data_IF_875604967335
#
_entry.id   IF_875604967335
#
_cell.length_a   1.000
_cell.length_b   1.000
_cell.length_c   1.000
_cell.angle_alpha   90.00
_cell.angle_beta   90.00
_cell.angle_gamma   90.00
#
_symmetry.space_group_name_H-M   'P 1'
#
loop_
_entity.id
_entity.type
_entity.pdbx_description
1 polymer ?
#
# COMPACT_ATOMS: atom_id res chain seq x y z
N UNK A 1 -62.53 0.05 33.27
CA UNK A 1 -62.98 0.29 34.13
C UNK A 1 -62.16 1.36 35.29
N UNK A 2 -61.96 2.70 35.35
CA UNK A 2 -61.92 3.57 35.99
C UNK A 2 -60.06 3.75 36.34
N UNK A 3 -60.05 4.98 35.41
CA UNK A 3 -59.97 6.54 35.97
C UNK A 3 -59.14 6.45 37.10
N UNK A 4 -58.34 7.70 36.56
CA UNK A 4 -57.72 9.21 37.20
C UNK A 4 -57.49 9.27 38.63
N UNK A 5 -56.19 10.07 38.82
CA UNK A 5 -56.32 11.38 39.41
C UNK A 5 -54.68 11.74 39.53
N UNK A 6 -55.11 13.06 38.74
CA UNK A 6 -53.88 14.24 38.86
C UNK A 6 -54.07 14.78 40.88
N UNK A 7 -52.90 14.93 41.15
CA UNK A 7 -52.67 15.94 42.41
C UNK A 7 -51.34 17.02 41.86
N UNK A 8 -51.78 18.35 41.86
CA UNK A 8 -50.74 19.27 42.15
C UNK A 8 -50.72 19.92 43.10
N UNK A 9 -49.53 20.45 43.57
CA UNK A 9 -49.35 20.61 44.99
C UNK A 9 -48.78 21.77 44.74
N UNK A 10 -48.83 23.11 45.42
CA UNK A 10 -48.36 24.43 45.15
C UNK A 10 -47.96 24.71 45.96
N UNK A 11 -46.63 25.53 45.95
CA UNK A 11 -45.64 26.24 47.10
C UNK A 11 -45.08 26.27 48.65
N UNK A 12 -44.27 26.62 48.42
CA UNK A 12 -43.83 27.23 49.67
C UNK A 12 -42.42 27.76 49.48
N UNK A 13 -42.57 29.60 49.65
CA UNK A 13 -42.04 30.78 49.84
C UNK A 13 -41.08 30.04 51.08
N UNK A 14 -39.87 29.70 51.35
CA UNK A 14 -39.27 30.53 52.76
C UNK A 14 -37.88 31.64 52.57
N UNK A 15 -38.34 32.49 52.46
CA UNK A 15 -37.29 33.45 52.66
C UNK A 15 -36.26 33.28 53.49
N UNK A 16 -35.23 33.34 53.33
CA UNK A 16 -33.48 33.62 54.19
C UNK A 16 -33.00 34.48 53.45
N UNK A 17 -32.93 35.93 53.89
CA UNK A 17 -31.57 36.53 53.52
C UNK A 17 -30.39 36.68 53.87
N UNK A 18 -30.35 37.07 53.10
CA UNK A 18 -28.50 37.40 53.44
C UNK A 18 -27.40 36.92 53.74
N UNK A 19 -26.34 36.52 52.63
CA UNK A 19 -25.26 37.04 53.03
C UNK A 19 -24.42 37.27 51.82
N UNK A 20 -24.75 38.76 51.05
CA UNK A 20 -23.35 38.88 49.70
C UNK A 20 -22.26 38.60 50.24
N UNK A 21 -21.51 37.51 49.42
CA UNK A 21 -20.11 37.81 48.84
C UNK A 21 -20.21 37.83 47.43
N UNK A 22 -20.43 38.88 46.91
CA UNK A 22 -20.24 38.91 45.51
C UNK A 22 -18.78 39.15 45.53
N UNK A 23 -18.44 37.77 45.41
CA UNK A 23 -17.26 37.49 44.73
C UNK A 23 -17.51 37.41 42.85
N UNK A 24 -17.04 38.89 42.85
CA UNK A 24 -17.16 39.05 41.62
C UNK A 24 -15.79 38.41 41.02
N UNK A 25 -15.85 37.13 40.93
CA UNK A 25 -14.80 36.66 39.88
C UNK A 25 -14.76 37.59 38.77
N UNK A 26 -14.25 38.45 38.44
CA UNK A 26 -13.96 38.90 37.18
C UNK A 26 -12.70 37.73 36.66
N UNK A 27 -13.83 36.73 36.01
CA UNK A 27 -13.21 36.02 34.88
C UNK A 27 -12.85 37.54 33.84
N UNK A 28 -12.11 38.37 34.10
CA UNK A 28 -10.93 38.57 33.62
C UNK A 28 -11.51 37.45 32.73
N UNK A 29 -11.83 37.69 31.23
CA UNK A 29 -11.53 36.75 30.32
C UNK A 29 -10.18 38.00 30.12
N UNK A 30 -9.21 37.23 30.72
CA UNK A 30 -7.89 37.26 29.61
C UNK A 30 -8.36 36.89 28.19
N UNK A 31 -8.99 37.64 27.48
CA UNK A 31 -9.09 37.94 25.94
C UNK A 31 -7.80 37.71 25.96
N UNK A 32 -6.72 36.56 25.37
CA UNK A 32 -5.27 36.44 24.65
C UNK A 32 -6.01 37.66 23.59
N UNK A 33 -5.70 39.02 24.24
CA UNK A 33 -4.96 40.21 23.27
C UNK A 33 -4.31 39.70 22.34
N UNK A 34 -3.88 38.85 21.69
CA UNK A 34 -2.93 37.80 20.85
C UNK A 34 -2.68 39.53 19.98
N UNK A 35 -1.98 40.92 20.07
CA UNK A 35 -1.52 41.55 19.48
C UNK A 35 -0.93 41.34 18.36
N UNK A 36 -0.38 40.21 18.23
CA UNK A 36 0.24 39.54 17.09
C UNK A 36 -0.96 38.77 16.03
N UNK A 37 -1.89 38.52 16.45
CA UNK A 37 -3.18 38.08 15.37
C UNK A 37 -3.49 39.19 14.14
N UNK A 38 -3.03 40.50 14.52
CA UNK A 38 -3.04 41.30 13.36
C UNK A 38 -2.22 41.42 12.60
N UNK A 39 -0.91 41.26 13.08
CA UNK A 39 0.31 41.41 11.99
C UNK A 39 0.81 40.14 11.88
N UNK A 40 0.90 38.93 12.67
CA UNK A 40 0.97 37.68 11.73
C UNK A 40 0.41 36.93 11.17
N UNK A 41 0.33 36.52 10.10
CA UNK A 41 -0.28 35.46 9.22
C UNK A 41 -0.01 34.45 9.87
N UNK A 42 -1.84 34.03 10.26
CA UNK A 42 -1.82 32.73 11.22
C UNK A 42 -1.04 31.64 10.56
N UNK A 43 -0.17 31.80 9.52
CA UNK A 43 0.69 30.54 9.57
C UNK A 43 1.76 31.08 8.88
N UNK A 44 3.02 30.41 9.67
CA UNK A 44 4.13 31.03 9.02
C UNK A 44 4.57 30.21 7.68
N UNK A 45 4.88 31.18 6.60
CA UNK A 45 5.74 30.72 5.51
C UNK A 45 6.58 29.44 5.64
N UNK A 46 6.92 28.73 4.85
CA UNK A 46 7.53 27.53 4.81
C UNK A 46 8.10 27.22 3.24
N UNK A 47 9.17 26.30 3.58
CA UNK A 47 9.67 26.00 1.86
C UNK A 47 9.60 24.35 2.09
N UNK A 48 9.49 23.73 0.99
CA UNK A 48 9.36 22.50 1.07
C UNK A 48 9.37 21.54 -0.59
N UNK A 49 9.69 20.66 -0.40
CA UNK A 49 9.97 19.87 -1.81
C UNK A 49 8.65 19.61 -2.25
N UNK A 50 8.53 20.02 -3.83
CA UNK A 50 7.10 19.33 -4.51
C UNK A 50 7.14 18.20 -4.64
N UNK A 51 7.82 17.12 -4.56
CA UNK A 51 8.25 15.31 -4.75
C UNK A 51 7.59 15.07 -3.05
N UNK A 52 7.97 16.02 -2.19
CA UNK A 52 7.46 15.61 -0.77
C UNK A 52 6.29 16.03 -0.48
N UNK A 53 5.51 16.33 -1.18
CA UNK A 53 4.38 17.52 -0.65
C UNK A 53 3.42 16.37 0.07
N UNK A 54 2.97 15.12 -0.89
CA UNK A 54 1.97 14.09 -0.66
C UNK A 54 2.79 12.97 0.12
N UNK A 55 3.86 12.59 -0.26
CA UNK A 55 5.05 11.30 0.33
C UNK A 55 6.08 11.63 0.38
N UNK A 56 6.93 11.15 1.28
CA UNK A 56 8.37 11.56 1.15
C UNK A 56 9.25 10.43 0.78
N UNK A 57 8.43 9.59 -0.10
CA UNK A 57 9.28 8.34 -0.58
C UNK A 57 8.73 8.56 -1.96
N UNK A 58 9.71 8.08 -3.00
CA UNK A 58 9.69 8.05 -4.44
C UNK A 58 10.24 6.54 -4.88
N UNK A 59 9.52 6.05 -5.82
CA UNK A 59 10.07 4.60 -6.12
C UNK A 59 10.48 4.67 -7.45
N UNK A 60 12.17 4.18 -7.57
CA UNK A 60 12.41 4.10 -8.98
C UNK A 60 12.91 2.57 -9.03
N UNK A 61 11.99 2.02 -9.74
CA UNK A 61 12.13 0.58 -10.31
C UNK A 61 12.49 0.31 -12.02
N UNK A 62 13.92 0.23 -11.83
CA UNK A 62 14.05 0.26 -13.08
C UNK A 62 14.60 -1.43 -14.10
N UNK A 63 14.20 -1.46 -15.20
CA UNK A 63 14.53 -2.55 -16.05
C UNK A 63 15.61 -2.89 -15.93
N UNK A 64 16.86 -3.73 -15.45
CA UNK A 64 17.94 -4.51 -15.87
C UNK A 64 18.92 -3.75 -16.96
N UNK A 65 18.31 -3.96 -17.99
CA UNK A 65 19.24 -2.70 -19.41
C UNK A 65 19.58 -1.87 -18.95
N UNK A 66 18.82 -0.89 -18.11
CA UNK A 66 18.67 0.99 -18.55
C UNK A 66 19.58 0.82 -17.56
N UNK A 67 20.33 1.95 -17.88
CA UNK A 67 21.81 2.97 -17.42
C UNK A 67 21.79 3.60 -17.23
N UNK A 68 20.46 4.61 -17.01
CA UNK A 68 20.73 5.94 -17.02
C UNK A 68 19.25 6.30 -16.26
N UNK A 69 18.53 7.29 -15.72
CA UNK A 69 17.28 7.99 -15.39
C UNK A 69 17.69 8.93 -14.73
N UNK A 70 16.00 9.51 -14.64
CA UNK A 70 15.85 11.12 -14.15
C UNK A 70 14.69 11.34 -13.07
N UNK A 71 15.28 12.17 -12.29
CA UNK A 71 13.97 12.71 -11.43
C UNK A 71 13.92 14.22 -11.63
N UNK A 72 13.13 14.95 -11.00
CA UNK A 72 12.77 16.31 -10.99
C UNK A 72 12.52 16.57 -9.63
N UNK A 73 12.58 17.61 -9.21
CA UNK A 73 12.56 18.42 -8.12
C UNK A 73 12.77 20.02 -7.99
N UNK A 74 11.65 20.57 -7.08
CA UNK A 74 11.74 22.02 -6.93
C UNK A 74 11.23 21.91 -5.59
N UNK A 75 12.14 23.99 -5.63
CA UNK A 75 11.32 24.14 -3.86
C UNK A 75 10.16 25.03 -4.04
N UNK A 76 9.29 24.55 -3.18
CA UNK A 76 7.74 25.44 -3.27
C UNK A 76 7.52 25.78 -1.93
N UNK A 77 7.35 27.23 -1.92
CA UNK A 77 6.66 28.00 -0.90
C UNK A 77 5.03 28.16 -0.54
N UNK A 78 4.99 27.74 0.62
CA UNK A 78 3.39 28.10 0.94
C UNK A 78 2.90 29.51 0.61
N UNK A 79 3.52 30.83 0.40
CA UNK A 79 2.92 31.93 0.20
C UNK A 79 3.73 32.77 -0.75
N UNK A 80 3.87 33.85 -1.64
CA UNK A 80 5.04 34.15 -2.37
C UNK A 80 5.69 35.25 -1.81
N UNK A 81 6.57 35.47 -1.30
CA UNK A 81 7.67 36.29 -1.00
C UNK A 81 8.08 37.68 -1.46
N UNK A 82 8.29 39.17 -0.71
CA UNK A 82 8.93 39.94 -1.29
C UNK A 82 10.27 40.07 -1.64
N UNK A 83 10.72 38.80 -1.46
CA UNK A 83 12.38 38.50 -1.89
C UNK A 83 12.59 37.28 -2.51
N UNK A 84 13.97 37.31 -3.78
CA UNK A 84 13.99 35.83 -3.75
C UNK A 84 14.72 34.92 -2.70
N UNK A 85 14.44 33.72 -2.67
CA UNK A 85 14.70 32.45 -1.67
C UNK A 85 15.45 31.90 -2.08
N UNK A 86 17.06 31.70 -1.87
CA UNK A 86 17.88 30.55 -2.21
C UNK A 86 17.48 29.61 -1.41
N UNK A 87 17.38 28.12 -2.21
CA UNK A 87 16.85 26.82 -1.67
C UNK A 87 18.36 25.87 -1.79
N UNK A 88 19.12 25.43 -0.62
CA UNK A 88 20.21 24.53 -0.94
C UNK A 88 19.82 23.14 -1.12
N UNK A 89 19.73 22.10 -1.73
CA UNK A 89 19.94 20.49 -1.89
C UNK A 89 20.93 19.89 -1.05
N UNK A 90 20.73 19.03 -1.02
CA UNK A 90 22.39 17.78 -0.89
C UNK A 90 21.29 16.29 -0.38
N UNK A 91 22.59 15.12 -0.84
CA UNK A 91 22.07 14.14 -0.72
C UNK A 91 22.55 14.17 0.91
N UNK A 92 21.71 13.18 1.99
CA UNK A 92 21.88 13.24 3.18
C UNK A 92 21.82 11.75 3.38
N UNK A 93 22.93 10.95 3.55
CA UNK A 93 23.26 9.46 3.60
C UNK A 93 23.03 9.13 4.94
N UNK A 94 22.76 10.03 5.50
CA UNK A 94 22.38 9.85 7.34
C UNK A 94 21.18 9.17 7.53
N UNK A 95 20.13 9.98 6.48
CA UNK A 95 18.94 9.70 6.80
C UNK A 95 18.30 8.24 6.56
N UNK A 96 19.56 7.33 5.91
CA UNK A 96 18.81 5.71 5.42
C UNK A 96 18.65 4.82 6.31
N UNK A 97 19.82 5.03 7.80
CA UNK A 97 19.30 4.41 8.65
C UNK A 97 17.99 4.65 9.95
N UNK A 98 17.64 6.08 9.57
CA UNK A 98 16.38 6.23 10.58
C UNK A 98 15.23 5.76 9.20
N UNK A 99 15.49 5.70 8.14
CA UNK A 99 14.18 5.30 6.85
C UNK A 99 13.68 4.14 7.31
N UNK A 100 15.35 2.97 7.00
CA UNK A 100 15.20 1.97 7.06
C UNK A 100 14.54 1.38 8.70
N UNK A 101 14.91 1.93 9.80
CA UNK A 101 14.54 1.44 11.23
C UNK A 101 12.41 1.44 11.20
N UNK A 102 12.55 3.34 10.31
CA UNK A 102 10.90 3.34 10.22
C UNK A 102 10.54 2.07 9.64
N UNK A 103 10.52 1.97 8.20
CA UNK A 103 9.92 1.06 7.55
C UNK A 103 10.27 -0.55 7.76
N UNK A 104 11.45 -0.67 8.70
CA UNK A 104 11.68 -2.48 8.83
C UNK A 104 12.69 -2.40 7.10
N UNK A 105 12.88 -1.70 6.74
CA UNK A 105 14.06 -2.04 5.21
C UNK A 105 14.80 -1.83 5.62
N UNK A 106 16.32 -2.87 5.06
CA UNK A 106 17.38 -2.89 5.03
C UNK A 106 17.83 -2.43 3.44
N UNK A 107 17.87 -0.86 3.25
CA UNK A 107 18.10 -0.29 1.48
C UNK A 107 20.00 0.10 1.85
N UNK A 108 20.85 -0.28 1.12
CA UNK A 108 21.89 0.48 1.33
C UNK A 108 21.81 2.08 0.63
N UNK A 109 22.72 2.56 1.25
CA UNK A 109 22.63 3.75 0.39
C UNK A 109 23.22 4.09 -0.69
N UNK A 110 22.49 4.78 -1.80
CA UNK A 110 22.95 4.97 -3.03
C UNK A 110 24.62 5.47 -2.72
N UNK A 111 25.46 4.90 -3.95
CA UNK A 111 26.62 5.52 -3.95
C UNK A 111 26.79 6.88 -4.59
N UNK A 112 27.57 7.60 -4.28
CA UNK A 112 27.38 9.24 -5.16
C UNK A 112 27.89 8.98 -6.68
N UNK A 113 28.55 7.88 -7.18
CA UNK A 113 28.69 7.52 -8.64
C UNK A 113 28.05 7.39 -9.36
N UNK A 114 26.46 6.90 -8.56
CA UNK A 114 25.35 6.34 -9.51
C UNK A 114 24.58 7.59 -9.47
N UNK A 115 24.04 9.01 -9.16
CA UNK A 115 23.58 9.81 -9.33
C UNK A 115 24.39 11.68 -9.36
N UNK A 116 23.63 12.30 -10.37
CA UNK A 116 24.37 14.12 -9.96
C UNK A 116 23.17 14.84 -9.44
N UNK A 117 23.19 15.83 -9.44
CA UNK A 117 22.39 17.02 -9.53
C UNK A 117 23.19 18.17 -10.24
N UNK A 118 22.25 18.36 -11.33
CA UNK A 118 22.29 19.47 -12.34
C UNK A 118 22.29 20.98 -11.94
N UNK A 119 22.04 21.25 -10.33
CA UNK A 119 22.15 22.52 -9.58
C UNK A 119 22.13 21.81 -8.14
N UNK A 120 22.83 22.41 -7.27
CA UNK A 120 22.38 22.19 -5.57
C UNK A 120 22.42 23.56 -4.51
N UNK A 121 21.78 24.36 -5.69
CA UNK A 121 21.23 25.41 -5.62
C UNK A 121 19.97 25.68 -6.47
N UNK A 122 18.86 26.42 -6.08
CA UNK A 122 17.76 27.06 -6.55
C UNK A 122 17.63 28.20 -6.17
N UNK A 123 16.70 29.36 -6.67
CA UNK A 123 15.90 30.74 -6.32
C UNK A 123 14.34 30.12 -6.44
N UNK A 124 13.96 30.65 -5.84
CA UNK A 124 12.60 31.29 -5.56
C UNK A 124 12.28 32.39 -5.51
N UNK A 125 12.06 33.06 -6.80
CA UNK A 125 11.73 34.78 -7.65
C UNK A 125 10.90 35.21 -6.69
N UNK A 126 11.10 36.53 -6.45
CA UNK A 126 9.96 37.82 -5.22
C UNK A 126 9.03 36.91 -6.35
N UNK A 127 7.76 36.95 -5.43
CA UNK A 127 6.47 37.15 -6.39
C UNK A 127 5.72 35.61 -6.60
N UNK A 128 7.01 34.73 -6.75
CA UNK A 128 6.69 33.33 -7.16
C UNK A 128 6.59 32.83 -5.90
N UNK A 129 6.07 31.17 -5.83
CA UNK A 129 5.71 30.42 -4.74
C UNK A 129 6.64 28.99 -5.27
N UNK A 130 6.89 28.59 -6.51
CA UNK A 130 8.11 27.88 -7.43
C UNK A 130 9.18 28.05 -7.76
N UNK A 131 10.28 27.83 -7.34
CA UNK A 131 11.43 27.84 -8.17
C UNK A 131 11.68 26.70 -9.91
N UNK A 132 12.66 27.15 -10.59
CA UNK A 132 12.82 26.18 -11.69
C UNK A 132 12.89 24.95 -10.71
N UNK A 133 12.78 23.43 -11.58
CA UNK A 133 13.47 22.56 -11.06
C UNK A 133 14.70 21.99 -11.57
N UNK A 134 15.40 21.26 -10.59
CA UNK A 134 17.04 20.63 -10.90
C UNK A 134 16.37 19.19 -10.79
N UNK A 135 17.37 18.46 -11.43
CA UNK A 135 17.31 17.52 -12.30
C UNK A 135 18.28 16.68 -11.45
N UNK A 136 18.24 15.49 -11.20
CA UNK A 136 18.76 14.35 -10.05
C UNK A 136 18.60 13.57 -11.65
N UNK A 137 20.30 13.42 -12.01
CA UNK A 137 20.23 12.17 -13.15
C UNK A 137 21.47 11.10 -11.98
N UNK A 138 20.73 9.76 -12.66
CA UNK A 138 20.57 8.71 -12.25
C UNK A 138 21.83 7.57 -13.65
N UNK A 139 23.09 7.12 -13.01
CA UNK A 139 23.72 6.91 -13.99
C UNK A 139 24.67 5.62 -13.77
N UNK A 140 25.09 4.77 -14.58
CA UNK A 140 25.70 3.79 -14.33
C UNK A 140 24.73 2.57 -13.35
N UNK A 141 23.22 2.77 -13.54
CA UNK A 141 22.54 1.69 -12.86
C UNK A 141 22.80 0.47 -12.81
N UNK A 142 23.33 -0.18 -14.61
CA UNK A 142 23.75 -1.42 -14.73
C UNK A 142 24.27 -1.85 -14.03
N UNK A 143 25.49 -1.17 -12.66
CA UNK A 143 26.07 -1.57 -11.74
C UNK A 143 25.72 -2.35 -10.77
N UNK A 144 24.73 -1.89 -10.29
CA UNK A 144 23.62 -2.15 -9.36
C UNK A 144 22.98 -3.26 -8.86
N UNK A 145 23.61 -4.09 -8.30
CA UNK A 145 22.60 -5.46 -7.68
C UNK A 145 21.38 -6.09 -8.21
N UNK A 146 21.26 -6.80 -9.31
CA UNK A 146 19.80 -6.98 -9.18
C UNK A 146 18.60 -7.42 -8.12
N UNK A 147 17.60 -6.81 -7.54
CA UNK A 147 16.48 -7.01 -6.38
C UNK A 147 17.74 -6.29 -5.59
N UNK A 148 18.13 -5.91 -5.35
CA UNK A 148 19.16 -5.11 -4.02
C UNK A 148 17.82 -3.60 -4.03
N UNK A 149 17.93 -3.38 -3.19
CA UNK A 149 17.37 -1.91 -2.42
C UNK A 149 18.31 -0.75 -2.36
N UNK A 150 18.39 0.41 -3.40
CA UNK A 150 19.11 1.48 -2.68
C UNK A 150 18.22 2.31 -2.01
N UNK A 151 18.80 3.55 -1.53
CA UNK A 151 18.36 4.90 -0.89
C UNK A 151 19.21 5.79 -1.00
N UNK A 152 18.56 6.74 -1.76
CA UNK A 152 19.26 8.37 -1.70
C UNK A 152 17.55 8.96 -0.90
N UNK A 153 18.59 9.59 0.22
CA UNK A 153 17.38 10.68 0.58
C UNK A 153 18.17 11.79 0.17
N UNK A 154 17.28 12.72 -0.74
CA UNK A 154 17.62 14.06 -0.92
C UNK A 154 16.81 14.83 0.09
N UNK A 155 17.87 16.28 0.40
CA UNK A 155 16.98 16.82 1.47
C UNK A 155 17.32 18.10 1.16
N UNK A 156 16.36 19.50 1.55
CA UNK A 156 16.75 20.61 1.58
C UNK A 156 17.64 21.07 3.33
N UNK A 157 19.02 21.90 2.89
CA UNK A 157 19.80 22.08 3.17
C UNK A 157 19.54 23.22 4.10
N UNK A 158 19.62 24.27 3.55
CA UNK A 158 19.13 25.52 4.01
C UNK A 158 18.34 26.29 2.98
N UNK A 159 17.48 27.51 3.17
CA UNK A 159 16.82 28.54 2.49
C UNK A 159 17.43 29.48 3.38
N UNK A 160 17.51 30.77 2.46
CA UNK A 160 17.99 32.09 3.09
C UNK A 160 16.71 32.81 3.97
N UNK A 161 16.98 34.33 4.04
CA UNK A 161 16.17 35.35 5.08
C UNK A 161 15.78 33.96 6.20
N UNK A 162 16.13 33.19 6.61
CA UNK A 162 15.54 32.51 7.64
C UNK A 162 14.53 31.84 7.50
N UNK A 163 14.23 31.38 6.00
CA UNK A 163 12.88 30.78 5.73
C UNK A 163 12.79 29.45 6.45
N UNK A 164 11.79 29.30 7.39
CA UNK A 164 11.18 27.95 7.82
C UNK A 164 11.08 26.91 6.83
N UNK A 165 11.69 25.37 7.50
CA UNK A 165 11.72 24.72 6.24
C UNK A 165 10.20 23.82 7.03
N UNK A 166 9.82 22.85 6.13
CA UNK A 166 8.28 22.18 6.45
C UNK A 166 9.16 20.58 6.82
N UNK A 167 9.39 20.48 7.86
CA UNK A 167 9.91 19.17 8.60
C UNK A 167 9.08 17.86 7.53
N UNK A 168 7.74 17.79 7.60
CA UNK A 168 7.53 16.60 6.89
C UNK A 168 7.45 16.38 5.55
N UNK A 169 7.80 17.53 4.69
CA UNK A 169 8.54 17.40 3.58
C UNK A 169 9.41 18.06 2.80
N UNK A 170 10.34 17.78 3.56
CA UNK A 170 11.91 18.75 3.88
C UNK A 170 12.81 17.52 2.97
N UNK A 171 12.28 16.31 2.75
CA UNK A 171 13.40 15.27 2.30
C UNK A 171 12.50 14.30 1.47
N UNK A 172 12.80 13.81 0.26
CA UNK A 172 12.16 13.12 -0.59
C UNK A 172 13.06 11.91 -0.05
N UNK A 173 12.88 10.47 -0.34
CA UNK A 173 13.08 9.02 -0.23
C UNK A 173 13.82 8.35 -1.47
N UNK A 174 14.39 8.65 -2.27
CA UNK A 174 14.33 7.84 -3.68
C UNK A 174 14.64 6.19 -3.08
N UNK A 175 13.74 5.45 -3.60
CA UNK A 175 14.27 3.68 -3.38
C UNK A 175 14.27 3.77 -4.72
N UNK A 176 16.06 3.22 -4.83
CA UNK A 176 16.34 2.89 -6.22
C UNK A 176 16.52 1.59 -6.19
N UNK A 177 15.69 0.65 -6.83
CA UNK A 177 15.55 -0.49 -7.72
C UNK A 177 15.93 -1.44 -8.76
N UNK A 178 17.24 -2.13 -9.10
CA UNK A 178 17.61 -2.43 -10.65
C UNK A 178 16.23 -3.98 -10.47
N UNK A 179 15.65 -3.63 -11.10
CA UNK A 179 14.48 -4.95 -11.23
C UNK A 179 15.37 -6.29 -11.92
N UNK A 180 15.22 -7.05 -11.76
CA UNK A 180 15.29 -8.70 -12.81
C UNK A 180 13.81 -7.87 -13.57
N UNK A 181 14.17 -7.33 -14.68
CA UNK A 181 12.62 -7.24 -15.46
C UNK A 181 12.13 -8.47 -15.01
N UNK A 182 10.08 -8.18 -15.15
CA UNK A 182 9.68 -8.79 -14.94
C UNK A 182 9.53 -9.55 -15.94
N UNK A 183 10.63 -10.14 -16.87
CA UNK A 183 10.51 -10.68 -17.87
C UNK A 183 10.00 -11.92 -18.28
N UNK A 184 9.42 -12.15 -16.95
CA UNK A 184 8.35 -13.65 -17.62
C UNK A 184 7.40 -13.75 -16.24
N UNK A 185 6.59 -14.12 -16.90
CA UNK A 185 5.14 -14.61 -15.79
C UNK A 185 4.84 -15.80 -16.32
N UNK A 186 4.20 -16.55 -14.70
CA UNK A 186 3.41 -17.67 -15.36
C UNK A 186 1.99 -17.76 -15.79
N UNK A 187 1.68 -18.41 -16.88
CA UNK A 187 0.53 -18.67 -17.67
C UNK A 187 -0.32 -19.41 -16.47
N UNK A 188 -1.35 -18.63 -16.23
CA UNK A 188 -2.72 -19.48 -16.05
C UNK A 188 -3.60 -20.37 -16.72
N UNK A 189 -3.45 -19.90 -17.74
CA UNK A 189 -4.01 -20.46 -18.99
C UNK A 189 -4.28 -22.07 -18.79
N UNK A 190 -5.37 -22.65 -18.94
CA UNK A 190 -5.73 -24.04 -18.56
C UNK A 190 -4.69 -24.77 -17.44
N UNK A 191 -4.46 -24.01 -16.37
CA UNK A 191 -3.40 -24.57 -15.52
C UNK A 191 -3.40 -23.66 -14.06
N UNK A 192 -3.31 -24.43 -12.96
CA UNK A 192 -3.10 -23.37 -11.73
C UNK A 192 -2.13 -23.73 -11.15
N UNK A 193 -1.57 -23.28 -9.61
CA UNK A 193 -0.74 -24.10 -8.89
C UNK A 193 -1.19 -24.24 -7.29
N UNK A 194 -1.53 -25.06 -6.72
CA UNK A 194 -1.16 -25.48 -5.65
C UNK A 194 -0.08 -25.17 -4.56
N UNK A 195 -0.59 -24.93 -3.15
CA UNK A 195 0.88 -25.32 -2.27
C UNK A 195 0.67 -26.69 -1.41
N UNK A 196 1.03 -27.19 -1.35
CA UNK A 196 1.55 -28.03 -0.80
C UNK A 196 1.74 -28.22 1.14
N UNK A 197 2.53 -27.13 1.05
CA UNK A 197 3.08 -26.83 1.81
C UNK A 197 1.95 -25.71 2.90
N UNK A 198 0.97 -25.86 2.29
CA UNK A 198 -0.23 -25.50 2.98
C UNK A 198 -1.55 -26.37 3.27
N UNK A 199 -1.10 -27.32 3.44
CA UNK A 199 -1.77 -28.93 3.00
C UNK A 199 -2.36 -28.86 4.97
N UNK A 200 -3.56 -29.18 5.21
CA UNK A 200 -3.96 -29.79 6.99
C UNK A 200 -2.66 -30.44 7.05
N UNK A 201 -2.55 -30.45 8.11
CA UNK A 201 -1.21 -30.54 9.07
C UNK A 201 0.26 -30.79 8.25
N UNK A 202 0.44 -30.51 7.10
CA UNK A 202 1.89 -29.54 7.14
C UNK A 202 2.34 -28.58 7.91
N UNK A 203 3.45 -28.58 8.43
CA UNK A 203 4.38 -28.12 9.62
C UNK A 203 4.52 -26.75 8.83
N UNK A 204 4.97 -26.22 7.71
CA UNK A 204 5.34 -25.26 6.85
C UNK A 204 3.51 -24.46 6.86
N UNK A 205 2.56 -24.82 7.11
CA UNK A 205 1.56 -24.21 7.02
C UNK A 205 1.04 -23.43 8.34
N UNK A 206 1.98 -23.51 9.25
CA UNK A 206 2.00 -22.23 10.89
C UNK A 206 1.92 -21.21 10.02
N UNK A 207 2.65 -20.63 9.30
CA UNK A 207 2.76 -19.27 8.77
C UNK A 207 1.97 -18.55 8.51
N UNK A 208 0.75 -19.20 7.70
CA UNK A 208 -0.53 -18.64 6.99
C UNK A 208 -1.73 -19.09 7.96
N UNK A 209 -1.41 -19.63 9.27
CA UNK A 209 -2.80 -19.84 10.56
C UNK A 209 -2.87 -18.96 11.34
N UNK A 210 -3.98 -18.93 11.87
CA UNK A 210 -4.34 -17.68 12.61
C UNK A 210 -3.50 -16.83 12.85
N UNK A 211 -4.09 -16.12 11.48
CA UNK A 211 -3.58 -14.52 10.96
C UNK A 211 -4.68 -13.63 11.80
N UNK A 212 -4.93 -12.74 12.19
CA UNK A 212 -5.23 -12.00 12.33
C UNK A 212 -5.88 -10.80 11.43
N UNK A 213 -4.47 -10.64 10.81
CA UNK A 213 -4.58 -9.77 9.33
C UNK A 213 -4.11 -10.27 8.51
N UNK A 214 -4.44 -10.33 7.40
CA UNK A 214 -4.38 -10.79 6.07
C UNK A 214 -3.84 -9.60 5.10
N UNK A 215 -2.93 -9.88 3.88
CA UNK A 215 -2.86 -9.25 2.96
C UNK A 215 -2.41 -10.24 1.57
N UNK A 216 -3.44 -10.48 0.51
CA UNK A 216 -2.84 -10.79 -0.63
C UNK A 216 -2.77 -9.91 -1.61
N UNK A 217 -1.61 -10.12 -2.14
CA UNK A 217 -1.02 -9.55 -3.54
C UNK A 217 -0.81 -10.11 -4.57
N UNK A 218 -0.87 -9.54 -5.99
CA UNK A 218 -0.28 -10.47 -6.88
C UNK A 218 -0.58 -8.94 -8.46
N UNK A 219 0.60 -9.90 -9.62
CA UNK A 219 0.12 -8.74 -10.31
C UNK A 219 -0.51 -9.52 -11.58
N UNK A 220 -0.85 -9.29 -12.28
CA UNK A 220 -2.15 -9.99 -13.39
C UNK A 220 -1.89 -9.54 -14.68
N UNK A 221 -2.37 -10.05 -15.35
CA UNK A 221 -2.83 -10.02 -17.06
C UNK A 221 -3.85 -10.74 -17.00
N UNK A 222 -5.39 -10.23 -17.08
CA UNK A 222 -5.97 -11.24 -17.53
C UNK A 222 -6.29 -11.02 -19.52
N UNK A 223 -6.20 -12.30 -19.88
CA UNK A 223 -6.44 -12.07 -21.29
C UNK A 223 -8.19 -11.94 -21.80
N UNK A 224 -8.93 -12.60 -20.90
CA UNK A 224 -10.55 -12.36 -21.31
C UNK A 224 -11.08 -12.78 -19.85
N UNK A 225 -12.27 -11.94 -19.83
CA UNK A 225 -13.52 -11.98 -18.48
C UNK A 225 -14.51 -12.56 -19.29
N UNK A 226 -14.64 -13.91 -19.84
CA UNK A 226 -15.75 -14.85 -19.86
C UNK A 226 -16.33 -15.72 -18.68
N UNK A 227 -15.39 -15.92 -18.10
CA UNK A 227 -15.72 -16.32 -16.45
C UNK A 227 -16.93 -15.78 -15.95
N UNK A 228 -17.78 -16.13 -15.07
CA UNK A 228 -18.55 -15.24 -14.40
C UNK A 228 -17.64 -15.31 -12.52
N UNK A 229 -16.31 -16.15 -12.70
CA UNK A 229 -15.34 -15.61 -11.49
C UNK A 229 -14.26 -16.31 -12.09
N UNK A 230 -13.03 -15.51 -11.68
CA UNK A 230 -11.43 -16.00 -12.35
C UNK A 230 -11.27 -16.05 -10.85
N UNK A 231 -10.09 -16.90 -10.39
CA UNK A 231 -9.99 -16.63 -9.08
C UNK A 231 -8.06 -16.40 -9.02
N UNK A 232 -7.69 -14.74 -8.46
CA UNK A 232 -6.49 -14.83 -8.37
C UNK A 232 -5.60 -15.73 -7.36
N UNK A 233 -6.62 -15.81 -5.89
CA UNK A 233 -5.75 -16.72 -5.32
C UNK A 233 -6.63 -16.91 -4.07
N UNK A 234 -6.81 -17.78 -3.08
CA UNK A 234 -7.50 -18.61 -1.80
C UNK A 234 -7.61 -19.73 -1.67
N UNK A 235 -9.07 -19.96 -1.01
CA UNK A 235 -9.75 -20.44 -0.82
C UNK A 235 -11.56 -20.64 -0.74
N UNK A 236 -11.82 -21.63 -1.91
CA UNK A 236 -13.22 -21.14 -1.90
C UNK A 236 -13.83 -21.53 -0.63
N UNK A 237 -15.44 -20.75 -0.99
CA UNK A 237 -15.88 -20.49 0.31
C UNK A 237 -15.43 -20.27 1.23
N UNK A 238 -14.28 -19.62 1.78
CA UNK A 238 -13.72 -19.48 2.89
C UNK A 238 -12.58 -18.22 2.64
N UNK A 239 -11.82 -18.18 1.97
CA UNK A 239 -11.30 -17.42 2.00
C UNK A 239 -10.28 -16.61 0.65
N UNK A 240 -11.17 -15.77 -0.19
CA UNK A 240 -10.87 -15.92 -1.73
C UNK A 240 -10.48 -14.25 -2.32
N UNK A 241 -9.52 -14.22 -3.05
CA UNK A 241 -9.45 -13.11 -3.65
C UNK A 241 -9.81 -13.27 -4.96
N UNK A 242 -10.72 -12.52 -5.56
CA UNK A 242 -11.17 -13.19 -7.08
C UNK A 242 -11.62 -11.73 -7.85
N UNK A 243 -12.20 -12.42 -9.57
CA UNK A 243 -12.42 -11.88 -10.19
C UNK A 243 -14.01 -11.91 -10.68
N UNK A 244 -14.70 -10.91 -10.55
CA UNK A 244 -16.55 -11.32 -10.80
C UNK A 244 -17.05 -12.38 -10.03
N UNK A 245 -18.03 -12.36 -9.95
CA UNK A 245 -19.23 -12.93 -9.49
C UNK A 245 -20.50 -13.42 -9.91
N UNK A 246 -21.46 -14.04 -9.28
CA UNK A 246 -22.78 -14.55 -10.29
C UNK A 246 -23.48 -13.02 -9.32
N UNK A 247 -23.68 -12.21 -10.58
CA UNK A 247 -24.72 -10.96 -10.44
C UNK A 247 -23.46 -9.76 -9.80
N UNK A 248 -22.31 -9.83 -10.37
CA UNK A 248 -20.94 -8.82 -10.15
C UNK A 248 -20.43 -8.79 -11.65
N UNK A 249 -20.50 -7.35 -12.04
CA UNK A 249 -19.44 -7.44 -13.14
C UNK A 249 -18.12 -8.69 -13.15
N UNK A 250 -17.87 -8.67 -14.34
CA UNK A 250 -16.78 -10.14 -14.69
C UNK A 250 -15.53 -9.41 -14.27
N UNK A 251 -15.27 -8.50 -14.91
CA UNK A 251 -14.09 -7.17 -14.43
C UNK A 251 -13.81 -6.86 -12.82
N UNK A 252 -14.71 -7.17 -12.35
CA UNK A 252 -14.17 -6.54 -11.07
C UNK A 252 -14.04 -7.33 -9.57
N UNK A 253 -13.04 -7.26 -8.78
CA UNK A 253 -11.96 -7.15 -8.00
C UNK A 253 -12.97 -7.22 -6.82
N UNK A 254 -13.13 -8.65 -6.20
CA UNK A 254 -14.17 -8.96 -5.23
C UNK A 254 -12.90 -10.06 -4.04
N UNK A 255 -13.22 -9.65 -2.62
CA UNK A 255 -13.17 -10.52 -1.70
C UNK A 255 -13.71 -11.16 -1.30
N UNK A 256 -14.13 -12.31 -1.00
CA UNK A 256 -14.76 -13.23 0.09
C UNK A 256 -14.03 -13.73 1.57
N UNK A 257 -14.12 -13.13 2.24
CA UNK A 257 -14.04 -13.74 3.63
C UNK A 257 -14.95 -14.80 4.62
N UNK A 258 -14.27 -15.11 5.34
CA UNK A 258 -14.68 -16.42 6.48
C UNK A 258 -16.19 -16.01 6.54
N UNK A 259 -17.01 -16.84 6.38
CA UNK A 259 -18.73 -16.60 6.49
C UNK A 259 -19.53 -16.03 5.38
N UNK A 260 -18.72 -15.74 4.27
CA UNK A 260 -18.91 -15.55 2.91
C UNK A 260 -19.67 -14.76 2.47
N UNK A 261 -18.49 -13.51 3.16
CA UNK A 261 -18.91 -12.00 3.11
C UNK A 261 -18.40 -11.29 1.59
N UNK A 262 -18.84 -10.72 1.16
CA UNK A 262 -18.20 -10.58 -0.14
C UNK A 262 -18.12 -8.87 0.13
N UNK A 263 -17.08 -8.56 -0.62
CA UNK A 263 -16.47 -6.98 -0.82
C UNK A 263 -15.67 -6.72 -2.30
N UNK A 264 -16.01 -5.81 -2.58
CA UNK A 264 -17.01 -4.83 -2.88
C UNK A 264 -17.98 -5.15 -2.98
N UNK A 265 -19.25 -4.21 -2.97
CA UNK A 265 -20.33 -4.20 -3.98
C UNK A 265 -20.19 -4.19 -5.33
N UNK A 266 -21.20 -4.62 -5.61
CA UNK A 266 -20.97 -4.39 -7.25
C UNK A 266 -21.00 -3.19 -7.82
N UNK A 267 -20.05 -2.89 -9.24
CA UNK A 267 -20.01 -1.63 -9.72
C UNK A 267 -19.51 -1.59 -10.62
N UNK A 268 -20.05 -1.14 -11.77
CA UNK A 268 -19.39 -0.76 -13.02
C UNK A 268 -18.45 0.59 -13.65
N UNK A 269 -17.61 1.07 -12.16
CA UNK A 269 -16.96 2.14 -12.03
C UNK A 269 -15.25 1.77 -11.34
N UNK A 270 -15.61 0.41 -11.53
CA UNK A 270 -14.39 -0.47 -10.75
C UNK A 270 -13.84 -1.84 -11.77
N UNK A 271 -13.99 -1.44 -12.86
CA UNK A 271 -13.41 -2.92 -13.96
C UNK A 271 -11.67 -2.78 -14.64
N UNK A 272 -11.30 -4.02 -14.33
CA UNK A 272 -10.01 -4.18 -15.00
C UNK A 272 -10.27 -4.49 -16.55
N UNK A 273 -9.28 -4.16 -17.50
CA UNK A 273 -8.93 -4.53 -18.72
C UNK A 273 -8.79 -5.32 -19.01
N UNK A 274 -9.19 -6.10 -20.04
CA UNK A 274 -8.70 -7.46 -20.65
C UNK A 274 -6.72 -6.65 -20.78
N UNK A 275 -6.02 -7.47 -21.29
CA UNK A 275 -4.70 -7.38 -21.37
C UNK A 275 -4.09 -6.73 -21.07
N UNK A 276 -3.91 -5.48 -19.94
CA UNK A 276 -3.53 -4.65 -19.28
C UNK A 276 -3.04 -5.75 -18.33
N UNK A 277 -1.58 -5.19 -17.77
CA UNK A 277 -1.09 -5.65 -16.58
C UNK A 277 -1.69 -5.05 -15.07
N UNK A 278 -2.47 -5.13 -13.81
CA UNK A 278 -2.64 -4.55 -12.52
C UNK A 278 -1.77 -5.45 -11.44
N UNK A 279 -1.00 -4.38 -10.71
CA UNK A 279 -1.08 -4.90 -9.81
C UNK A 279 -2.39 -4.73 -8.74
N UNK A 280 -2.46 -6.12 -7.99
CA UNK A 280 -4.21 -5.84 -7.24
C UNK A 280 -4.04 -6.49 -5.60
N UNK A 281 -4.41 -6.16 -4.80
CA UNK A 281 -4.32 -6.72 -3.59
C UNK A 281 -5.48 -6.18 -2.65
N UNK A 282 -5.89 -6.75 -1.71
CA UNK A 282 -6.53 -6.87 -1.04
C UNK A 282 -6.36 -6.80 0.64
N UNK A 283 -5.92 -5.86 1.45
CA UNK A 283 -6.00 -6.11 2.78
C UNK A 283 -7.22 -6.98 3.55
N UNK A 284 -7.46 -7.43 5.18
CA UNK A 284 -8.54 -8.08 5.82
C UNK A 284 -7.89 -7.80 7.30
N UNK A 285 -8.51 -6.85 7.69
CA UNK A 285 -8.10 -6.98 9.46
C UNK A 285 -9.22 -7.32 10.06
N UNK A 286 -9.10 -8.24 10.67
CA UNK A 286 -10.54 -9.18 11.56
C UNK A 286 -10.41 -8.91 12.94
N UNK A 287 -9.65 -8.00 13.66
CA UNK A 287 -9.93 -7.27 14.87
C UNK A 287 -10.28 -6.30 14.62
N UNK A 288 -10.21 -5.20 13.68
CA UNK A 288 -10.97 -4.38 13.45
C UNK A 288 -12.09 -4.40 12.10
N UNK A 289 -12.19 -5.16 11.77
CA UNK A 289 -13.29 -5.88 10.40
C UNK A 289 -13.22 -4.88 9.44
N UNK A 290 -11.84 -4.69 9.04
CA UNK A 290 -11.60 -3.60 8.17
C UNK A 290 -11.57 -4.51 6.67
N UNK A 291 -11.81 -4.18 5.55
CA UNK A 291 -11.02 -4.83 4.46
C UNK A 291 -10.80 -3.60 3.24
N UNK A 292 -10.05 -3.57 2.40
CA UNK A 292 -9.56 -2.53 1.54
C UNK A 292 -9.33 -3.63 0.60
N UNK A 293 -9.64 -3.00 -0.71
CA UNK A 293 -9.41 -3.22 -2.16
C UNK A 293 -8.17 -2.66 -2.78
N UNK A 294 -7.08 -2.64 -3.20
CA UNK A 294 -6.52 -1.89 -3.97
C UNK A 294 -5.71 -2.09 -5.28
N UNK A 295 -5.85 -1.53 -6.49
CA UNK A 295 -5.37 -1.17 -7.66
C UNK A 295 -4.14 -0.12 -8.15
N UNK A 296 -3.36 -0.97 -9.01
CA UNK A 296 -1.87 -0.36 -8.85
C UNK A 296 -1.66 0.68 -7.72
N UNK A 297 -1.56 -0.18 -6.65
CA UNK A 297 -0.91 0.54 -4.83
C UNK A 297 -1.89 1.48 -4.32
N UNK A 298 -3.14 1.79 -5.09
CA UNK A 298 -4.07 2.83 -5.14
C UNK A 298 -5.43 1.86 -4.59
N UNK A 299 -6.14 2.80 -3.26
CA UNK A 299 -6.81 2.69 -3.04
C UNK A 299 -8.22 2.42 -3.71
N UNK A 300 -9.10 1.37 -4.00
CA UNK A 300 -10.14 1.09 -4.97
C UNK A 300 -11.49 1.10 -3.89
N UNK A 301 -11.44 0.37 -3.00
CA UNK A 301 -12.64 0.22 -2.17
C UNK A 301 -12.05 0.22 -0.86
N UNK A 302 -13.36 0.48 -0.01
CA UNK A 302 -13.40 0.05 1.66
C UNK A 302 -13.98 0.21 2.51
N UNK A 303 -14.63 -1.27 3.41
CA UNK A 303 -15.36 -1.42 4.28
C UNK A 303 -14.97 -1.51 5.53
N UNK A 304 -15.79 -0.90 6.35
CA UNK A 304 -15.95 -1.16 8.09
C UNK A 304 -16.77 -2.26 8.23
N UNK A 305 -16.61 -2.88 9.71
CA UNK A 305 -17.58 -4.01 10.06
C UNK A 305 -17.71 -5.10 9.15
N UNK A 306 -16.80 -5.13 8.57
CA UNK A 306 -16.54 -6.34 7.74
C UNK A 306 -15.91 -8.14 8.10
N UNK A 307 -16.87 -9.04 8.05
CA UNK A 307 -16.34 -10.53 8.15
C UNK A 307 -17.28 -10.66 9.50
N UNK A 308 -16.41 -11.66 10.30
CA UNK A 308 -16.76 -12.15 11.51
C UNK A 308 -16.32 -12.31 13.05
N UNK A 309 -14.76 -11.94 12.44
CA UNK A 309 -13.62 -11.44 13.10
C UNK A 309 -12.66 -12.32 13.79
N UNK A 310 -13.00 -13.63 13.05
CA UNK A 310 -12.26 -14.92 13.04
C UNK A 310 -10.69 -15.33 12.25
N UNK A 311 -9.79 -15.27 13.32
CA UNK A 311 -8.30 -15.44 12.49
C UNK A 311 -8.60 -16.59 11.54
N UNK A 312 -7.65 -15.92 10.08
CA UNK A 312 -7.94 -16.75 8.81
C UNK A 312 -6.75 -17.72 9.10
N UNK A 313 -7.06 -18.63 8.31
CA UNK A 313 -6.08 -19.81 8.61
C UNK A 313 -6.02 -21.09 6.80
N UNK A 314 -5.22 -20.08 6.36
CA UNK A 314 -4.93 -21.04 4.78
C UNK A 314 -4.37 -22.38 4.58
N UNK A 315 -3.97 -23.05 5.82
CA UNK A 315 -3.37 -23.85 5.87
C UNK A 315 -4.15 -25.04 6.59
N UNK A 316 -5.06 -24.60 7.17
CA UNK A 316 -6.69 -25.47 8.07
C UNK A 316 -7.89 -25.76 7.33
N UNK A 317 -8.24 -26.37 6.99
CA UNK A 317 -9.35 -26.80 5.96
C UNK A 317 -10.25 -27.78 6.43
N UNK A 318 -11.29 -27.70 7.53
CA UNK A 318 -12.12 -28.96 7.94
C UNK A 318 -13.31 -28.48 7.41
N UNK A 319 -14.01 -28.98 6.38
CA UNK A 319 -15.09 -28.68 5.63
C UNK A 319 -16.07 -30.01 5.61
N UNK A 320 -16.96 -30.67 5.94
CA UNK A 320 -17.81 -31.58 5.93
C UNK A 320 -17.96 -32.67 4.63
N UNK A 321 -17.14 -32.25 3.69
CA UNK A 321 -17.73 -32.83 2.37
C UNK A 321 -17.19 -32.82 1.08
N UNK A 322 -15.95 -31.53 1.23
CA UNK A 322 -14.99 -31.44 0.09
C UNK A 322 -13.81 -30.03 0.79
N UNK A 323 -12.88 -30.92 0.69
CA UNK A 323 -11.62 -30.54 0.90
C UNK A 323 -11.50 -29.26 0.05
N UNK A 324 -11.64 -27.66 0.01
CA UNK A 324 -11.32 -26.82 -0.67
C UNK A 324 -9.85 -26.40 0.02
N UNK A 325 -8.28 -26.61 -0.68
CA UNK A 325 -7.45 -26.13 -0.29
C UNK A 325 -7.35 -24.82 -1.27
N UNK A 326 -5.75 -24.08 -0.44
CA UNK A 326 -5.13 -22.80 -1.37
C UNK A 326 -4.98 -23.17 -2.59
N UNK A 327 -5.20 -22.41 -3.52
CA UNK A 327 -5.01 -21.94 -4.85
C UNK A 327 -4.15 -21.06 -5.79
N UNK A 328 -3.43 -21.19 -6.69
CA UNK A 328 -3.09 -19.55 -7.35
C UNK A 328 -3.96 -19.86 -8.45
N UNK A 329 -4.84 -18.75 -8.78
CA UNK A 329 -5.49 -19.00 -10.42
C UNK A 329 -6.55 -20.00 -10.28
N UNK A 330 -6.90 -20.56 -9.64
CA UNK A 330 -8.44 -21.49 -9.39
C UNK A 330 -8.68 -21.87 -8.20
N UNK A 331 -9.80 -22.07 -7.93
CA UNK A 331 -10.50 -22.10 -6.39
C UNK A 331 -11.52 -23.77 -6.32
N UNK A 332 -12.20 -24.00 -7.56
CA UNK A 332 -12.86 -24.98 -7.63
C UNK A 332 -12.64 -26.48 -8.01
N UNK A 333 -12.75 -27.57 -7.38
CA UNK A 333 -12.00 -29.10 -7.60
C UNK A 333 -13.19 -30.04 -8.30
N UNK A 334 -14.38 -29.41 -8.63
CA UNK A 334 -15.48 -29.99 -9.33
C UNK A 334 -15.33 -30.12 -11.19
N UNK A 335 -16.28 -31.76 -11.58
CA UNK A 335 -15.72 -32.05 -13.05
C UNK A 335 -15.54 -31.14 -13.72
N UNK A 336 -15.64 -29.91 -14.01
CA UNK A 336 -15.55 -28.86 -14.96
C UNK A 336 -14.51 -28.01 -14.38
N UNK A 337 -12.99 -28.25 -13.79
CA UNK A 337 -11.74 -28.36 -14.05
C UNK A 337 -11.59 -26.38 -14.02
N UNK A 338 -12.30 -26.07 -15.11
CA UNK A 338 -11.45 -24.59 -15.52
C UNK A 338 -13.16 -23.60 -15.58
N UNK A 339 -13.65 -23.37 -14.32
CA UNK A 339 -14.81 -22.77 -14.26
C UNK A 339 -14.61 -21.23 -13.40
N UNK A 340 -13.34 -22.12 -12.39
CA UNK A 340 -13.45 -20.20 -11.95
C UNK A 340 -11.90 -20.11 -11.92
N UNK A 341 -10.92 -20.81 -13.19
CA UNK A 341 -9.45 -20.24 -13.44
C UNK A 341 -9.31 -18.73 -13.90
N UNK A 342 -8.09 -18.44 -13.33
CA UNK A 342 -7.31 -16.91 -14.39
C UNK A 342 -7.29 -17.30 -15.52
N UNK A 343 -7.85 -16.87 -16.55
CA UNK A 343 -7.14 -16.69 -18.09
C UNK A 343 -6.69 -16.21 -18.50
N UNK A 344 -5.03 -15.93 -17.80
CA UNK A 344 -4.45 -14.67 -17.94
C UNK A 344 -3.18 -15.18 -17.30
N UNK A 345 -1.94 -13.87 -16.93
CA UNK A 345 -0.77 -14.64 -16.81
C UNK A 345 -0.88 -13.95 -14.83
N UNK A 346 0.11 -14.40 -14.20
CA UNK A 346 0.56 -14.27 -12.86
C UNK A 346 2.39 -13.53 -13.02
N UNK A 347 2.24 -12.94 -11.77
CA UNK A 347 3.68 -12.47 -10.94
C UNK A 347 3.60 -11.61 -9.97
N UNK A 348 4.40 -11.96 -9.39
CA UNK A 348 4.80 -11.07 -7.68
C UNK A 348 3.03 -11.27 -6.90
N UNK A 349 3.17 -12.84 -7.03
CA UNK A 349 2.33 -13.34 -5.99
C UNK A 349 2.76 -13.20 -4.34
N UNK A 350 1.83 -13.07 -3.36
CA UNK A 350 2.35 -12.61 -2.12
C UNK A 350 1.18 -12.50 -0.82
N UNK A 351 1.18 -13.61 0.02
CA UNK A 351 0.42 -13.49 1.06
C UNK A 351 1.19 -12.99 2.75
N UNK A 352 0.59 -12.01 3.31
CA UNK A 352 1.15 -11.48 4.51
C UNK A 352 0.11 -11.78 5.67
N UNK A 353 0.97 -12.04 6.77
CA UNK A 353 -0.19 -11.71 8.01
C UNK A 353 -0.05 -10.42 8.92
N UNK A 354 -0.12 -9.29 8.12
CA UNK A 354 -0.33 -7.86 8.26
C UNK A 354 -1.16 -7.51 7.36
N UNK A 355 -2.23 -6.18 7.64
CA UNK A 355 -2.93 -5.52 6.77
C UNK A 355 -1.95 -4.24 6.41
N UNK A 356 -1.62 -4.45 5.16
CA UNK A 356 -0.24 -3.52 4.52
C UNK A 356 -1.04 -2.00 4.41
N UNK A 357 -0.65 -1.47 4.30
CA UNK A 357 -0.77 0.18 4.40
C UNK A 357 -0.76 0.35 2.66
N UNK A 358 -1.47 1.15 2.44
CA UNK A 358 -1.58 1.82 0.81
C UNK A 358 -0.11 1.82 0.03
N UNK A 359 1.05 2.76 1.36
CA UNK A 359 2.11 2.96 1.09
C UNK A 359 2.92 2.47 0.77
N UNK A 360 2.84 1.22 1.75
CA UNK A 360 3.77 0.16 1.50
C UNK A 360 3.47 -1.12 0.74
N UNK A 361 2.23 -1.06 0.05
CA UNK A 361 1.75 -1.40 -1.06
C UNK A 361 2.57 -1.09 -2.18
N UNK A 362 1.85 0.36 -2.55
CA UNK A 362 2.67 0.91 -3.30
C UNK A 362 3.85 1.04 -4.09
N UNK A 363 4.74 1.15 -2.77
CA UNK A 363 6.58 1.70 -3.11
C UNK A 363 6.87 0.09 -3.01
N UNK A 364 5.79 -1.53 -2.60
CA UNK A 364 6.53 -2.78 -3.15
C UNK A 364 5.88 -3.41 -4.61
N UNK A 365 4.89 -2.54 -4.72
CA UNK A 365 4.46 -3.28 -6.27
C UNK A 365 4.85 -4.33 -6.72
N UNK A 366 6.35 -4.24 -7.32
CA UNK A 366 7.07 -4.54 -8.34
C UNK A 366 8.52 -5.78 -7.79
N UNK A 367 8.32 -6.10 -6.19
CA UNK A 367 9.53 -6.45 -5.66
C UNK A 367 9.29 -6.31 -4.22
N UNK A 368 9.27 -7.41 -3.41
CA UNK A 368 9.84 -6.67 -2.10
C UNK A 368 10.77 -8.24 -1.50
N UNK A 369 11.74 -7.12 -0.08
CA UNK A 369 12.52 -8.03 0.16
C UNK A 369 11.95 -9.09 0.55
N UNK A 370 12.77 -10.71 0.82
CA UNK A 370 11.57 -11.95 1.20
C UNK A 370 11.43 -11.87 2.52
N UNK A 371 12.87 -11.29 3.30
CA UNK A 371 12.51 -11.53 4.97
C UNK A 371 11.86 -10.10 5.60
N UNK A 372 11.33 -9.86 4.70
CA UNK A 372 9.94 -8.36 5.02
C UNK A 372 9.51 -8.80 6.24
N UNK A 373 9.41 -8.49 7.37
CA UNK A 373 8.29 -9.17 8.45
C UNK A 373 7.02 -9.29 8.05
N UNK A 374 6.52 -10.29 8.23
CA UNK A 374 5.03 -10.34 8.36
C UNK A 374 5.06 -11.37 6.96
N UNK A 375 5.54 -10.95 5.91
CA UNK A 375 5.74 -11.93 4.83
C UNK A 375 5.65 -13.34 4.82
N UNK A 376 4.63 -14.12 4.66
CA UNK A 376 4.80 -15.64 4.49
C UNK A 376 4.76 -16.14 3.53
N UNK A 377 4.44 -16.00 2.29
CA UNK A 377 4.98 -16.61 1.38
C UNK A 377 4.87 -15.65 0.13
N UNK A 378 6.15 -15.74 -1.08
CA UNK A 378 6.23 -14.82 -1.70
C UNK A 378 6.92 -15.69 -3.29
N UNK A 379 5.89 -15.76 -4.36
CA UNK A 379 6.34 -16.71 -5.52
C UNK A 379 6.70 -15.25 -6.34
N UNK A 380 7.73 -15.26 -7.04
CA UNK A 380 7.92 -14.36 -8.24
C UNK A 380 7.25 -14.66 -10.01
N UNK A 381 6.96 -16.24 -9.49
CA UNK A 381 6.92 -16.43 -10.96
C UNK A 381 7.68 -16.10 -11.88
N UNK A 382 9.26 -16.14 -12.06
CA UNK A 382 10.04 -15.66 -12.74
C UNK A 382 11.08 -16.89 -13.47
N UNK A 383 10.60 -18.14 -13.06
CA UNK A 383 11.40 -19.42 -13.33
C UNK A 383 12.24 -19.25 -14.98
N UNK A 384 10.90 -19.15 -15.92
CA UNK A 384 10.92 -19.34 -16.63
C UNK A 384 11.17 -20.76 -17.92
N UNK A 385 11.39 -22.02 -16.98
CA UNK A 385 10.63 -23.21 -16.95
C UNK A 385 10.46 -24.21 -15.61
N UNK A 386 10.42 -25.13 -16.09
CA UNK A 386 9.54 -26.21 -14.66
C UNK A 386 8.30 -25.63 -14.71
N UNK A 387 7.65 -26.70 -13.35
CA UNK A 387 6.38 -26.22 -13.13
C UNK A 387 6.33 -26.11 -11.38
N UNK A 388 7.29 -25.52 -11.01
CA UNK A 388 7.25 -25.07 -9.92
C UNK A 388 7.64 -23.87 -9.69
N UNK A 389 6.74 -23.17 -8.93
CA UNK A 389 7.13 -21.61 -8.55
C UNK A 389 7.96 -21.42 -7.00
N UNK A 390 8.92 -21.08 -7.35
CA UNK A 390 10.06 -20.77 -5.65
C UNK A 390 9.31 -20.32 -4.62
N UNK A 391 8.82 -20.76 -3.66
CA UNK A 391 8.74 -19.90 -2.18
C UNK A 391 10.35 -18.79 -1.87
N UNK A 392 9.89 -17.42 -2.09
CA UNK A 392 11.10 -17.33 -2.14
C UNK A 392 11.59 -16.45 -0.41
N UNK A 393 10.89 -16.55 0.35
CA UNK A 393 10.67 -16.43 2.08
C UNK A 393 11.62 -17.34 2.59
N UNK A 394 11.64 -18.57 2.76
CA UNK A 394 12.42 -19.96 2.21
C UNK A 394 11.29 -20.52 3.56
N UNK A 395 10.32 -20.04 3.80
CA UNK A 395 8.83 -20.82 4.76
C UNK A 395 9.10 -22.22 4.07
N UNK A 396 9.26 -22.49 2.89
CA UNK A 396 9.02 -23.72 1.88
C UNK A 396 7.96 -24.07 1.33
N UNK A 397 7.06 -23.04 1.27
CA UNK A 397 6.04 -22.94 0.74
C UNK A 397 5.80 -22.64 -0.83
N UNK A 398 6.55 -23.88 -1.51
CA UNK A 398 6.34 -23.62 -3.42
C UNK A 398 5.37 -23.69 -3.83
N UNK A 399 4.92 -23.41 -4.52
CA UNK A 399 4.01 -23.49 -5.67
C UNK A 399 4.17 -24.73 -6.63
N UNK A 400 3.61 -25.64 -6.48
CA UNK A 400 3.35 -26.63 -7.76
C UNK A 400 2.53 -26.47 -8.72
N UNK A 401 2.92 -26.56 -10.15
CA UNK A 401 1.73 -26.65 -11.25
C UNK A 401 0.85 -27.88 -11.50
N UNK A 402 -0.45 -27.95 -11.46
CA UNK A 402 -1.12 -28.60 -12.09
C UNK A 402 -0.55 -29.32 -13.27
N UNK A 403 -0.69 -28.53 -14.01
CA UNK A 403 -0.02 -29.31 -15.03
C UNK A 403 1.50 -28.32 -15.95
N UNK A 404 1.95 -28.50 -17.18
CA UNK A 404 3.06 -27.64 -17.57
C UNK A 404 2.87 -26.43 -17.51
N UNK A 405 4.09 -25.65 -17.46
CA UNK A 405 3.81 -24.03 -17.03
C UNK A 405 4.18 -23.46 -18.82
N UNK A 406 3.20 -22.92 -18.27
CA UNK A 406 3.71 -21.91 -19.96
C UNK A 406 4.50 -20.84 -19.58
N UNK A 407 5.55 -19.91 -19.64
CA UNK A 407 6.11 -18.82 -19.53
C UNK A 407 6.24 -17.73 -20.27
N UNK A 408 5.27 -16.99 -20.38
CA UNK A 408 5.00 -15.66 -21.54
C UNK A 408 6.49 -14.66 -21.02
N UNK A 409 6.12 -13.80 -22.05
CA UNK A 409 7.23 -12.80 -21.46
C UNK A 409 6.45 -12.02 -20.88
N UNK A 410 6.88 -11.18 -19.52
CA UNK A 410 6.57 -10.81 -18.03
C UNK A 410 6.22 -8.79 -18.79
N UNK A 411 6.15 -8.08 -17.40
CA UNK A 411 5.86 -6.70 -17.86
C UNK A 411 7.39 -5.96 -18.14
N UNK A 412 7.42 -5.43 -19.78
CA UNK A 412 8.06 -4.04 -19.26
C UNK A 412 8.02 -3.40 -18.61
N UNK A 413 8.54 -3.04 -17.45
CA UNK A 413 8.58 -1.91 -16.97
C UNK A 413 8.75 -1.06 -17.85
N UNK A 414 7.61 -0.56 -18.65
CA UNK A 414 8.24 1.17 -19.07
C UNK A 414 7.97 2.33 -17.98
N UNK A 415 8.85 3.24 -17.87
CA UNK A 415 8.23 4.59 -16.75
C UNK A 415 7.57 5.48 -17.12
#
# INVERSE_FOLDING_TARGET
NRMKTKRIFRSALSTASFAGITLATLLSAVSCDNKDYNNASPFDNVVYIDAAELQDVSNFTFNRTIADGKKEISAVLAFPTDADINVNFKAEPSLADIYNARLGTKFTVLDSRHYKFSAEQVVIPKGEITSKPITIDFSSLTDLEIDAGYLLPVTIDQASNGMSILGGSRTICYVIRRSSAITTAASLKDNYFEVPGFDFGSPTASVVNNMAQLTFEAIIRVNKFERDISTVMGIEQYCLFRIGDAGFPRQQLQFSSPGDVKFPNPSNNKLLQANEWYHVAVTYDTEHKTAIMYVDGKEQSRIEDYGNGTPINLGKQEREKQAYMFKIGHSYDEPDVFLRQLDGEICEARIWNVARTQEEIYQNMYSVEPTTPGLCAYWKFNEGEGDKAIDQTGNGNDAIAHSKVMWPDGIEVTQ
#
